data_IF_141071601620
#
_entry.id   IF_141071601620
#
_cell.length_a   1.000
_cell.length_b   1.000
_cell.length_c   1.000
_cell.angle_alpha   90.00
_cell.angle_beta   90.00
_cell.angle_gamma   90.00
#
_symmetry.space_group_name_H-M   'P 1'
#
loop_
_entity.id
_entity.type
_entity.pdbx_description
1 polymer ?
#
# COMPACT_ATOMS: atom_id res chain seq x y z
N UNK A 1 -12.26 7.53 -6.69
CA UNK A 1 -12.56 8.83 -6.29
C UNK A 1 -10.57 9.42 -5.95
N UNK A 2 -10.12 10.13 -6.52
CA UNK A 2 -8.71 10.66 -5.74
C UNK A 2 -8.54 10.52 -3.77
N UNK A 3 -7.09 10.13 -4.16
CA UNK A 3 -6.57 10.01 -2.64
C UNK A 3 -6.74 11.27 -1.80
N UNK A 4 -7.13 12.02 -0.94
CA UNK A 4 -6.25 12.81 -0.06
C UNK A 4 -5.01 13.14 -0.63
N UNK A 5 -4.50 14.32 -1.06
CA UNK A 5 -3.02 15.17 -1.27
C UNK A 5 -2.23 14.94 -0.09
N UNK A 6 -2.75 15.45 1.13
CA UNK A 6 -2.07 14.79 2.17
C UNK A 6 -3.16 14.48 3.25
N UNK A 7 -2.49 13.63 4.56
CA UNK A 7 -2.65 13.03 5.12
C UNK A 7 -3.52 13.87 6.02
N UNK A 8 -4.66 13.43 6.60
CA UNK A 8 -5.51 14.34 8.22
C UNK A 8 -5.01 13.99 9.21
N UNK A 9 -4.19 12.76 8.93
CA UNK A 9 -3.27 13.50 10.85
C UNK A 9 -2.26 13.96 10.88
N UNK A 10 -0.78 13.56 9.89
CA UNK A 10 0.33 13.80 10.29
C UNK A 10 0.60 14.88 9.34
N UNK A 11 -0.11 14.99 7.93
CA UNK A 11 -0.11 16.10 7.08
C UNK A 11 1.10 15.77 6.22
N UNK A 12 1.55 14.92 6.14
CA UNK A 12 2.31 14.12 5.20
C UNK A 12 1.73 14.21 3.42
N UNK A 13 2.78 14.31 2.72
CA UNK A 13 2.10 14.38 0.86
C UNK A 13 2.01 13.03 0.56
N UNK A 14 0.48 12.70 0.42
CA UNK A 14 0.09 11.41 0.00
C UNK A 14 -0.19 11.24 -1.71
N UNK A 15 -0.67 11.90 -2.15
CA UNK A 15 -1.51 12.56 -3.52
C UNK A 15 -0.46 12.20 -4.61
N UNK A 16 1.24 12.25 -4.98
CA UNK A 16 1.80 11.53 -5.38
C UNK A 16 2.16 10.43 -5.35
N UNK A 17 1.92 9.52 -4.02
CA UNK A 17 2.67 8.28 -4.14
C UNK A 17 1.84 7.15 -4.11
N UNK A 18 0.49 7.51 -4.66
CA UNK A 18 -0.41 6.38 -4.81
C UNK A 18 -0.28 5.49 -5.79
N UNK A 19 -0.25 6.28 -6.97
CA UNK A 19 0.07 5.65 -8.65
C UNK A 19 1.32 4.71 -8.57
N UNK A 20 2.48 5.17 -7.84
CA UNK A 20 4.27 4.50 -7.77
C UNK A 20 3.56 3.38 -6.71
N UNK A 21 2.87 3.45 -5.68
CA UNK A 21 2.69 2.08 -5.02
C UNK A 21 2.08 1.39 -5.66
N UNK A 22 0.56 1.55 -6.23
CA UNK A 22 0.11 0.42 -7.01
C UNK A 22 0.94 0.08 -7.96
N UNK A 23 1.64 0.62 -8.78
CA UNK A 23 2.42 -0.25 -9.97
C UNK A 23 3.71 -1.24 -9.12
N UNK A 24 4.33 -0.43 -8.47
CA UNK A 24 5.38 -1.25 -7.54
C UNK A 24 4.78 -2.57 -7.05
N UNK A 25 4.08 -2.59 -5.92
CA UNK A 25 2.91 -3.69 -5.73
C UNK A 25 3.04 -4.81 -6.56
N UNK A 26 2.49 -4.16 -7.92
CA UNK A 26 1.78 -4.89 -9.30
C UNK A 26 3.57 -5.93 -9.20
N UNK A 27 4.30 -5.39 -9.56
CA UNK A 27 5.66 -5.74 -9.70
C UNK A 27 6.04 -6.78 -8.94
N UNK A 28 6.08 -6.07 -7.56
CA UNK A 28 6.50 -7.31 -6.33
C UNK A 28 4.99 -8.60 -6.70
N UNK A 29 4.28 -8.83 -7.19
CA UNK A 29 3.08 -8.97 -6.74
C UNK A 29 3.69 -10.47 -7.75
N UNK A 30 3.84 -9.96 -9.07
CA UNK A 30 4.67 -10.64 -10.28
C UNK A 30 5.43 -11.60 -10.05
N UNK A 31 6.51 -10.25 -9.65
CA UNK A 31 8.10 -11.26 -9.32
C UNK A 31 7.73 -12.86 -8.23
N UNK A 32 6.75 -12.52 -7.33
CA UNK A 32 6.72 -13.42 -6.53
C UNK A 32 5.65 -14.58 -6.87
N UNK A 33 5.13 -13.97 -8.34
CA UNK A 33 4.50 -15.35 -8.79
C UNK A 33 2.99 -15.27 -7.93
N UNK A 34 2.50 -14.82 -7.76
CA UNK A 34 1.21 -14.27 -7.15
C UNK A 34 0.32 -13.85 -7.86
N UNK A 35 -1.13 -14.22 -7.06
CA UNK A 35 -2.53 -13.45 -7.79
C UNK A 35 -2.10 -11.61 -7.35
N UNK A 36 -2.60 -11.33 -8.02
CA UNK A 36 -2.31 -9.87 -8.34
C UNK A 36 -3.57 -9.17 -7.49
N UNK A 37 -4.74 -9.69 -7.29
CA UNK A 37 -5.98 -9.72 -6.61
C UNK A 37 -6.15 -10.16 -5.47
N UNK A 38 -5.25 -10.66 -5.22
CA UNK A 38 -5.32 -12.00 -3.66
C UNK A 38 -5.02 -11.06 -2.68
N UNK A 39 -5.68 -10.71 -1.88
CA UNK A 39 -5.36 -9.74 -0.23
C UNK A 39 -4.98 -11.13 0.52
N UNK A 40 -3.79 -11.07 0.95
CA UNK A 40 -2.96 -11.95 1.72
C UNK A 40 -3.59 -11.82 3.26
N UNK A 41 -4.30 -12.40 4.39
CA UNK A 41 -4.17 -12.20 5.15
C UNK A 41 -3.28 -12.63 6.68
N UNK A 42 -2.82 -12.15 7.73
CA UNK A 42 -2.46 -12.95 8.84
C UNK A 42 -3.39 -14.52 8.88
N UNK A 43 -2.17 -15.37 8.91
CA UNK A 43 -2.33 -16.82 9.29
C UNK A 43 -1.32 -17.23 9.75
N UNK A 44 -1.45 -18.32 10.52
CA UNK A 44 -0.49 -19.22 11.57
C UNK A 44 0.61 -19.55 10.17
N UNK A 45 0.09 -19.57 8.91
CA UNK A 45 1.13 -20.60 7.69
C UNK A 45 1.15 -19.20 7.08
N UNK A 46 0.89 -18.09 7.56
CA UNK A 46 1.74 -16.80 6.69
C UNK A 46 1.98 -15.53 8.12
N UNK A 47 2.76 -15.12 8.41
CA UNK A 47 3.24 -14.50 9.05
C UNK A 47 4.72 -13.57 8.80
N UNK A 48 4.79 -13.88 7.69
CA UNK A 48 5.54 -12.70 6.88
C UNK A 48 5.19 -11.06 6.13
N UNK A 49 6.24 -10.12 5.96
CA UNK A 49 5.57 -8.77 5.78
C UNK A 49 5.00 -9.17 4.06
N UNK A 50 3.71 -8.72 3.73
CA UNK A 50 3.53 -8.63 2.79
C UNK A 50 3.87 -7.82 1.54
N UNK A 51 3.92 -7.99 0.31
CA UNK A 51 4.24 -6.76 -0.61
C UNK A 51 4.03 -5.36 -0.78
N UNK A 52 2.96 -5.37 -0.24
CA UNK A 52 2.12 -3.99 -0.01
C UNK A 52 2.64 -3.49 1.13
N UNK A 53 3.00 -3.87 2.69
CA UNK A 53 4.41 -3.38 3.50
C UNK A 53 5.14 -2.93 3.30
N UNK A 54 6.01 -4.16 2.35
CA UNK A 54 7.55 -3.75 1.71
C UNK A 54 7.51 -2.43 1.41
N UNK A 55 6.64 -2.30 0.01
CA UNK A 55 6.81 -1.29 -0.87
C UNK A 55 6.31 0.03 -0.14
N UNK A 56 5.32 0.02 1.17
CA UNK A 56 5.14 1.07 1.68
C UNK A 56 6.70 1.37 2.70
N UNK A 57 7.40 0.55 2.90
CA UNK A 57 8.63 1.18 4.01
C UNK A 57 9.60 1.18 2.79
N UNK A 58 9.52 1.25 1.62
CA UNK A 58 10.64 1.64 0.83
C UNK A 58 10.13 2.82 0.27
N UNK A 59 8.79 3.26 0.62
CA UNK A 59 8.18 4.75 -0.25
C UNK A 59 8.56 5.60 1.70
N UNK A 60 8.85 4.97 2.77
CA UNK A 60 9.09 6.08 3.99
C UNK A 60 8.25 6.13 4.19
N UNK A 61 6.90 5.58 4.30
CA UNK A 61 5.96 6.05 5.26
C UNK A 61 5.64 5.08 6.61
N UNK A 62 6.36 5.48 7.38
CA UNK A 62 6.63 4.65 8.58
C UNK A 62 5.13 4.52 9.81
N UNK A 63 4.73 5.80 9.40
CA UNK A 63 3.50 6.24 10.52
C UNK A 63 2.23 5.84 9.99
N UNK A 64 1.59 5.10 10.90
CA UNK A 64 0.40 4.21 10.43
C UNK A 64 -0.87 5.11 9.76
N UNK A 65 -1.31 6.26 10.44
CA UNK A 65 -2.16 7.44 9.94
C UNK A 65 -1.91 7.19 8.43
N UNK A 66 -0.50 7.56 7.98
CA UNK A 66 -0.16 8.06 7.23
C UNK A 66 -0.31 6.39 5.92
N UNK A 67 0.01 5.47 6.58
CA UNK A 67 -0.21 4.03 5.81
C UNK A 67 -1.84 3.50 5.92
N UNK A 68 -2.62 4.31 6.41
CA UNK A 68 -4.02 3.60 6.79
C UNK A 68 -4.24 4.53 5.18
N UNK A 69 -4.50 5.42 4.55
CA UNK A 69 -4.97 6.30 3.67
C UNK A 69 -4.44 5.46 2.24
N UNK A 70 -3.03 4.61 2.34
CA UNK A 70 -2.74 4.03 1.22
C UNK A 70 -3.72 2.78 0.93
N UNK A 71 -3.77 2.30 2.09
CA UNK A 71 -3.99 0.68 2.42
C UNK A 71 -5.78 0.56 2.39
N UNK A 72 -6.27 1.55 2.65
CA UNK A 72 -7.80 1.46 2.47
C UNK A 72 -8.58 2.39 1.41
N UNK A 73 -7.44 2.97 0.84
CA UNK A 73 -7.93 3.76 -0.62
C UNK A 73 -8.31 2.67 -1.30
N UNK A 74 -9.95 2.88 -1.75
CA UNK A 74 -10.75 2.75 -2.85
C UNK A 74 -10.49 3.78 -3.89
N UNK A 75 -10.35 3.40 -5.04
CA UNK A 75 -10.60 4.63 -6.48
C UNK A 75 -12.29 4.29 -7.13
N UNK A 76 -12.93 4.64 -6.56
CA UNK A 76 -14.62 4.56 -7.15
C UNK A 76 -14.76 5.33 -8.25
N UNK A 77 -14.52 4.84 -9.58
CA UNK A 77 -14.85 6.06 -10.66
C UNK A 77 -15.97 7.11 -10.65
#
# INVERSE_FOLDING_TARGET
MIIPVKCFTCGNVLGDKYRYYLEEVRKKKLEKNMDIEKVIYLTKDFHEKTPEGEVLDDLGLNKLCCRRHILTHVDIE
#
